data_IF_269076656538
#
_entry.id   IF_269076656538
#
_cell.length_a   1.000
_cell.length_b   1.000
_cell.length_c   1.000
_cell.angle_alpha   90.00
_cell.angle_beta   90.00
_cell.angle_gamma   90.00
#
_symmetry.space_group_name_H-M   'P 1'
#
loop_
_entity.id
_entity.type
_entity.pdbx_description
1 polymer ?
#
# COMPACT_ATOMS: atom_id res chain seq x y z
N UNK A 1 -7.32 -18.86 22.13
CA UNK A 1 -7.49 -18.72 23.32
C UNK A 1 -9.02 -17.54 23.52
N UNK A 2 -8.46 -16.59 22.85
CA UNK A 2 -9.82 -15.78 22.66
C UNK A 2 -10.92 -16.03 21.62
N UNK A 3 -11.24 -16.73 20.53
CA UNK A 3 -11.67 -17.10 19.37
C UNK A 3 -11.89 -18.46 19.82
N UNK A 4 -12.17 -18.71 20.69
CA UNK A 4 -12.69 -20.48 21.11
C UNK A 4 -13.59 -20.15 21.94
N UNK A 5 -13.93 -19.01 23.22
CA UNK A 5 -14.55 -18.68 24.03
C UNK A 5 -15.75 -18.00 22.77
N UNK A 6 -15.59 -16.58 22.41
CA UNK A 6 -16.42 -16.36 21.28
C UNK A 6 -17.40 -17.03 20.53
N UNK A 7 -16.74 -18.23 19.71
CA UNK A 7 -17.44 -19.05 19.64
C UNK A 7 -18.88 -19.93 20.38
N UNK A 8 -18.03 -20.73 21.43
CA UNK A 8 -18.62 -21.06 22.47
C UNK A 8 -20.03 -20.16 23.15
N UNK A 9 -19.42 -18.51 22.84
CA UNK A 9 -20.61 -17.83 23.37
C UNK A 9 -21.80 -17.34 21.81
N UNK A 10 -21.79 -17.65 20.53
CA UNK A 10 -21.87 -17.44 19.59
C UNK A 10 -23.04 -18.90 19.46
N UNK A 11 -22.34 -19.63 20.10
CA UNK A 11 -23.10 -20.98 19.86
C UNK A 11 -24.45 -21.22 21.25
N UNK A 12 -23.70 -21.05 22.33
CA UNK A 12 -24.67 -20.53 23.76
C UNK A 12 -25.70 -19.73 22.96
N UNK A 13 -25.90 -18.31 22.49
CA UNK A 13 -26.74 -17.85 22.05
C UNK A 13 -27.56 -18.20 20.66
N UNK A 14 -27.09 -19.23 20.06
CA UNK A 14 -27.56 -19.81 18.61
C UNK A 14 -27.83 -19.02 17.89
N UNK A 15 -26.91 -17.92 17.31
CA UNK A 15 -26.41 -17.14 16.28
C UNK A 15 -26.02 -17.72 15.36
N UNK A 16 -26.32 -18.23 14.09
CA UNK A 16 -26.28 -18.73 13.19
C UNK A 16 -25.13 -18.42 12.69
N UNK A 17 -25.64 -17.19 11.75
CA UNK A 17 -24.36 -16.20 10.69
C UNK A 17 -23.24 -16.30 11.13
N UNK A 18 -23.26 -15.65 12.59
CA UNK A 18 -22.01 -15.66 13.45
C UNK A 18 -21.09 -16.96 13.54
N UNK A 19 -21.94 -18.02 14.15
CA UNK A 19 -21.03 -19.24 14.38
C UNK A 19 -20.85 -19.43 12.73
N UNK A 20 -20.81 -19.30 11.64
CA UNK A 20 -20.39 -19.59 10.77
C UNK A 20 -19.05 -18.63 10.06
N UNK A 21 -19.70 -17.31 10.22
CA UNK A 21 -17.82 -16.32 10.16
C UNK A 21 -17.19 -16.66 11.06
N UNK A 22 -17.31 -17.15 12.52
CA UNK A 22 -16.28 -17.78 13.83
C UNK A 22 -15.46 -19.34 12.58
N UNK A 23 -16.13 -19.97 12.43
CA UNK A 23 -15.68 -21.31 11.66
C UNK A 23 -14.77 -20.82 10.85
N UNK A 24 -15.81 -20.41 9.92
CA UNK A 24 -14.97 -20.37 8.91
C UNK A 24 -13.30 -19.57 8.87
N UNK A 25 -13.33 -18.48 9.63
CA UNK A 25 -12.08 -17.78 10.27
C UNK A 25 -11.65 -18.54 10.92
N UNK A 26 -11.68 -19.55 12.11
CA UNK A 26 -10.92 -20.47 12.13
C UNK A 26 -10.46 -21.83 11.39
N UNK A 27 -11.15 -21.99 10.74
CA UNK A 27 -10.86 -23.05 9.62
C UNK A 27 -9.45 -22.26 8.78
N UNK A 28 -9.89 -21.15 8.17
CA UNK A 28 -8.32 -20.40 7.75
C UNK A 28 -7.25 -19.84 8.71
N UNK A 29 -7.27 -20.01 9.75
CA UNK A 29 -6.47 -19.73 10.67
C UNK A 29 -5.91 -21.44 11.07
N UNK A 30 -6.66 -22.22 11.17
CA UNK A 30 -6.07 -23.67 11.32
C UNK A 30 -5.71 -24.20 10.40
N UNK A 31 -5.74 -23.82 8.93
CA UNK A 31 -5.29 -24.36 7.83
C UNK A 31 -3.68 -24.20 8.01
N UNK A 32 -2.93 -25.36 8.70
CA UNK A 32 -1.19 -25.58 9.12
C UNK A 32 -0.85 -24.54 8.05
N UNK A 33 -0.57 -23.55 8.62
CA UNK A 33 0.86 -23.00 8.21
C UNK A 33 1.88 -24.33 7.63
N UNK A 34 1.72 -25.03 7.73
CA UNK A 34 2.34 -25.85 6.44
C UNK A 34 2.80 -24.53 5.31
N UNK A 35 3.88 -24.07 5.69
CA UNK A 35 4.40 -23.09 4.86
C UNK A 35 4.51 -23.97 3.56
N UNK A 36 3.29 -23.79 2.25
CA UNK A 36 3.96 -24.23 1.00
C UNK A 36 5.20 -23.05 1.24
N UNK A 37 6.71 -23.32 0.79
CA UNK A 37 7.34 -22.46 0.59
C UNK A 37 6.83 -21.74 -0.73
N UNK A 38 7.04 -20.42 -0.63
CA UNK A 38 5.92 -19.53 -1.71
C UNK A 38 7.12 -19.90 -2.81
N UNK A 39 5.99 -19.94 -4.05
CA UNK A 39 6.40 -20.07 -5.72
C UNK A 39 7.07 -19.14 -6.59
N UNK A 40 7.76 -19.24 -6.69
CA UNK A 40 8.51 -17.67 -7.45
C UNK A 40 8.08 -18.20 -8.68
N UNK A 41 8.02 -17.12 -9.67
CA UNK A 41 8.09 -17.09 -10.94
C UNK A 41 9.07 -15.76 -11.26
N UNK A 42 9.93 -16.25 -12.26
CA UNK A 42 11.03 -15.99 -13.13
C UNK A 42 10.75 -15.41 -14.26
N UNK A 43 10.88 -13.84 -15.27
CA UNK A 43 11.31 -13.05 -15.91
C UNK A 43 12.56 -12.83 -16.25
N UNK A 44 12.74 -12.74 -17.66
CA UNK A 44 14.20 -12.66 -18.14
C UNK A 44 13.67 -11.53 -19.29
N UNK A 45 14.18 -9.82 -19.47
CA UNK A 45 13.85 -9.17 -20.07
C UNK A 45 15.81 -8.50 -20.91
N UNK A 46 15.40 -8.49 -21.98
CA UNK A 46 16.33 -7.73 -22.40
C UNK A 46 15.96 -6.33 -22.42
N UNK A 47 17.20 -5.82 -22.36
CA UNK A 47 17.88 -4.25 -22.90
C UNK A 47 18.82 -3.71 -23.27
N UNK A 48 19.35 -2.55 -23.36
CA UNK A 48 20.13 -1.89 -23.84
C UNK A 48 20.85 -1.51 -23.01
N UNK A 49 22.05 -0.94 -23.04
CA UNK A 49 22.51 -0.35 -21.76
C UNK A 49 21.88 0.67 -21.41
N UNK A 50 22.00 1.86 -22.32
CA UNK A 50 21.72 3.50 -21.85
C UNK A 50 19.76 3.05 -21.72
N UNK A 51 19.07 2.19 -21.58
CA UNK A 51 17.55 1.66 -21.70
C UNK A 51 17.52 0.93 -20.11
N UNK A 52 19.00 0.55 -19.88
CA UNK A 52 18.74 -0.45 -18.41
C UNK A 52 18.22 0.49 -16.94
N UNK A 53 18.85 1.15 -16.96
CA UNK A 53 18.21 1.91 -15.60
C UNK A 53 16.72 2.52 -16.00
N UNK A 54 16.35 2.84 -16.77
CA UNK A 54 14.79 3.36 -16.88
C UNK A 54 14.22 2.06 -16.52
N UNK A 55 14.41 1.25 -17.13
CA UNK A 55 13.81 -0.49 -17.43
C UNK A 55 13.58 -1.23 -16.10
N UNK A 56 14.61 -1.00 -15.55
CA UNK A 56 14.63 -1.66 -13.87
C UNK A 56 14.22 -0.42 -12.53
N UNK A 57 13.86 0.74 -13.15
CA UNK A 57 13.09 1.60 -12.42
C UNK A 57 11.87 1.72 -12.41
N UNK A 58 11.34 1.43 -13.82
CA UNK A 58 9.53 1.35 -14.20
C UNK A 58 9.33 0.44 -14.03
N UNK A 59 10.04 -0.72 -13.41
CA UNK A 59 9.21 -2.39 -12.83
C UNK A 59 8.30 -2.16 -12.41
N UNK A 60 7.44 -2.61 -12.63
CA UNK A 60 5.78 -2.66 -11.84
C UNK A 60 6.42 -3.19 -10.17
N UNK A 61 5.26 -2.88 -8.89
CA UNK A 61 5.75 -3.63 -7.66
C UNK A 61 5.51 -5.08 -7.90
N UNK A 62 6.25 -5.28 -6.53
CA UNK A 62 6.30 -6.96 -6.59
C UNK A 62 7.43 -8.03 -7.61
N UNK A 63 8.27 -6.79 -8.38
CA UNK A 63 9.23 -7.70 -9.03
C UNK A 63 10.39 -7.49 -8.38
N UNK A 64 11.31 -8.79 -8.07
CA UNK A 64 12.65 -8.45 -7.39
C UNK A 64 13.51 -8.29 -7.82
N UNK A 65 14.52 -7.79 -8.35
CA UNK A 65 15.94 -8.36 -9.42
C UNK A 65 16.75 -9.34 -8.74
N UNK A 66 17.06 -9.22 -9.55
CA UNK A 66 17.67 -11.28 -9.43
C UNK A 66 19.18 -11.31 -9.72
N UNK A 67 19.44 -11.03 -10.78
CA UNK A 67 20.37 -11.03 -11.34
C UNK A 67 20.44 -10.18 -12.74
N UNK A 68 21.49 -9.55 -13.23
CA UNK A 68 21.72 -8.74 -14.19
C UNK A 68 23.08 -9.27 -15.36
N UNK A 69 22.77 -9.86 -16.69
CA UNK A 69 23.63 -10.32 -17.02
C UNK A 69 24.00 -9.96 -18.87
N UNK A 70 25.64 -9.45 -18.61
CA UNK A 70 25.68 -8.80 -19.91
C UNK A 70 25.93 -9.67 -21.08
N UNK A 71 25.41 -9.42 -22.17
CA UNK A 71 25.47 -10.48 -22.98
C UNK A 71 26.14 -9.65 -24.24
N UNK A 72 27.37 -8.44 -24.07
CA UNK A 72 27.82 -7.61 -25.62
C UNK A 72 28.14 -8.49 -26.48
N UNK A 73 28.47 -8.34 -27.53
CA UNK A 73 29.08 -8.91 -28.56
C UNK A 73 30.37 -9.07 -28.41
N UNK A 74 31.23 -10.11 -28.66
CA UNK A 74 33.16 -9.90 -28.56
C UNK A 74 33.73 -9.81 -29.33
N UNK A 75 32.92 -9.35 -30.69
CA UNK A 75 33.22 -9.18 -32.14
C UNK A 75 32.74 -7.83 -32.27
N UNK A 76 33.09 -6.58 -32.02
CA UNK A 76 33.10 -5.41 -32.74
C UNK A 76 34.29 -5.00 -33.31
N UNK A 77 33.71 -4.73 -34.34
CA UNK A 77 34.54 -4.13 -35.55
C UNK A 77 34.03 -2.35 -36.11
N UNK A 78 33.01 -2.28 -35.53
CA UNK A 78 32.37 -0.43 -35.63
C UNK A 78 32.04 -0.30 -34.45
N UNK A 79 32.75 0.99 -33.91
CA UNK A 79 32.48 1.40 -32.54
C UNK A 79 31.22 2.00 -32.21
N UNK A 80 30.08 1.27 -32.52
CA UNK A 80 28.21 1.38 -31.78
C UNK A 80 27.79 0.39 -31.06
N UNK A 81 28.42 -0.56 -30.45
CA UNK A 81 27.59 -2.07 -30.15
C UNK A 81 27.52 -1.38 -28.46
N UNK A 82 25.98 -0.91 -28.36
CA UNK A 82 25.68 -1.07 -27.23
C UNK A 82 25.19 -2.57 -26.55
N UNK A 83 25.90 -1.69 -24.82
CA UNK A 83 26.29 -3.48 -24.89
C UNK A 83 24.38 -3.90 -24.03
N UNK A 84 24.32 -4.95 -24.84
CA UNK A 84 23.07 -5.90 -24.52
C UNK A 84 23.18 -6.45 -22.98
N UNK A 85 21.89 -6.26 -22.32
CA UNK A 85 21.76 -7.04 -21.25
C UNK A 85 20.78 -8.11 -21.11
N UNK A 86 20.67 -8.89 -20.38
CA UNK A 86 19.50 -9.90 -19.70
C UNK A 86 19.15 -9.54 -17.94
N UNK A 87 18.21 -8.89 -17.93
CA UNK A 87 17.59 -8.56 -16.20
C UNK A 87 16.47 -9.63 -16.11
N UNK A 88 17.24 -10.81 -15.10
CA UNK A 88 16.32 -11.87 -13.97
C UNK A 88 15.72 -10.91 -12.90
N UNK A 89 14.48 -11.49 -13.12
CA UNK A 89 13.72 -10.74 -11.83
C UNK A 89 12.58 -12.09 -11.39
N UNK A 90 11.99 -11.89 -10.54
CA UNK A 90 11.18 -12.46 -9.57
C UNK A 90 9.87 -12.21 -8.90
N UNK A 91 9.24 -12.80 -8.55
CA UNK A 91 8.23 -12.59 -8.37
C UNK A 91 7.45 -13.91 -7.43
N UNK A 92 7.66 -13.13 -5.90
CA UNK A 92 6.61 -14.65 -4.95
C UNK A 92 5.61 -14.53 -5.47
N UNK A 93 5.16 -15.47 -5.51
CA UNK A 93 3.16 -15.80 -5.25
C UNK A 93 2.91 -16.49 -4.00
N UNK A 94 1.44 -15.75 -3.42
CA UNK A 94 0.94 -16.22 -2.32
C UNK A 94 -0.01 -17.38 -2.57
N UNK A 95 0.32 -18.27 -2.66
CA UNK A 95 -0.84 -19.40 -3.32
C UNK A 95 -2.01 -19.65 -2.11
N UNK A 96 -3.10 -18.79 -1.81
CA UNK A 96 -3.58 -18.80 -1.11
C UNK A 96 -4.78 -20.08 -1.50
N UNK A 97 -4.98 -21.35 -0.58
CA UNK A 97 -5.98 -22.25 -0.86
C UNK A 97 -7.47 -21.61 -1.77
N UNK A 98 -7.91 -20.48 -0.80
CA UNK A 98 -9.40 -20.05 -1.61
C UNK A 98 -9.32 -18.91 -2.32
N UNK A 99 -8.71 -18.44 -3.41
CA UNK A 99 -8.86 -17.56 -4.28
C UNK A 99 -9.76 -15.89 -4.24
N UNK A 100 -8.63 -15.26 -3.41
CA UNK A 100 -8.78 -14.29 -2.84
C UNK A 100 -6.97 -13.92 -2.82
N UNK A 101 -6.38 -13.74 -4.35
CA UNK A 101 -5.53 -12.84 -5.11
C UNK A 101 -5.77 -11.41 -4.67
N UNK A 102 -5.84 -10.66 -3.80
CA UNK A 102 -5.35 -9.12 -3.27
C UNK A 102 -5.41 -8.80 -2.09
N UNK A 103 -3.40 -9.33 -1.50
CA UNK A 103 -3.50 -8.72 -0.47
C UNK A 103 -1.79 -8.10 -0.65
N UNK A 104 -1.99 -6.70 -1.58
CA UNK A 104 -1.29 -5.91 -1.58
C UNK A 104 -1.59 -4.45 -1.86
N UNK A 105 -3.12 -3.92 -1.17
CA UNK A 105 -3.04 -2.58 -0.75
C UNK A 105 -4.00 -2.04 0.40
N UNK A 106 -3.05 -2.99 1.89
CA UNK A 106 -3.52 -2.50 2.91
C UNK A 106 -2.81 -1.80 3.62
N UNK A 107 -1.65 -0.99 2.67
CA UNK A 107 -1.00 -0.18 3.67
C UNK A 107 -0.45 1.39 3.16
N UNK A 108 -1.50 1.53 2.05
CA UNK A 108 -1.12 3.30 0.85
C UNK A 108 -2.50 3.65 1.34
N UNK A 109 -3.61 2.96 2.03
CA UNK A 109 -4.95 3.88 2.12
C UNK A 109 -4.76 4.60 3.46
N UNK A 110 -3.69 4.39 4.46
CA UNK A 110 -3.87 4.59 5.90
C UNK A 110 -3.06 6.07 6.12
N UNK A 111 -2.17 6.33 4.74
CA UNK A 111 -1.34 7.62 4.69
C UNK A 111 -2.01 8.59 4.03
N UNK A 112 -2.89 8.21 3.00
CA UNK A 112 -3.79 9.61 2.13
C UNK A 112 -5.24 9.92 3.19
N UNK A 113 -5.86 9.16 3.93
CA UNK A 113 -6.79 9.21 4.76
C UNK A 113 -5.79 10.12 6.19
N UNK A 114 -4.81 10.23 6.77
CA UNK A 114 -4.33 10.69 7.52
C UNK A 114 -3.95 12.17 7.11
N UNK A 115 -3.73 12.53 5.63
CA UNK A 115 -3.23 13.55 4.61
C UNK A 115 -3.73 14.49 4.59
N UNK A 116 -5.41 13.83 4.79
CA UNK A 116 -6.74 14.39 4.85
C UNK A 116 -7.26 15.27 5.63
N UNK A 117 -6.99 14.09 6.99
CA UNK A 117 -8.01 14.31 8.49
C UNK A 117 -6.72 16.02 8.54
N UNK A 118 -5.07 15.60 8.44
CA UNK A 118 -4.26 16.89 9.36
C UNK A 118 -5.16 18.27 8.07
N UNK A 119 -5.36 18.06 7.29
CA UNK A 119 -6.03 19.59 6.15
C UNK A 119 -6.86 19.88 6.50
N UNK A 120 -7.61 18.61 6.94
CA UNK A 120 -9.43 19.41 7.44
C UNK A 120 -9.25 20.16 8.89
N UNK A 121 -8.23 19.54 9.67
CA UNK A 121 -7.95 20.38 10.90
C UNK A 121 -7.13 21.45 10.81
N UNK A 122 -6.17 21.73 9.98
CA UNK A 122 -5.36 23.26 9.60
C UNK A 122 -6.20 23.99 8.75
N UNK A 123 -7.62 24.15 8.12
CA UNK A 123 -8.76 24.50 7.37
C UNK A 123 -9.74 25.13 8.66
N UNK A 124 -10.15 23.89 9.51
CA UNK A 124 -10.81 24.02 10.56
C UNK A 124 -10.24 25.53 11.34
N UNK A 125 -9.04 25.12 11.51
CA UNK A 125 -8.06 25.99 12.32
C UNK A 125 -7.97 27.54 12.24
N UNK A 126 -7.72 27.09 11.06
CA UNK A 126 -7.79 28.81 9.93
C UNK A 126 -9.15 29.59 9.93
N UNK A 127 -10.23 28.89 9.67
CA UNK A 127 -11.41 29.16 9.90
C UNK A 127 -11.80 30.23 11.43
N UNK A 128 -11.55 28.98 12.34
CA UNK A 128 -12.04 29.75 13.76
C UNK A 128 -10.60 31.05 14.04
N UNK A 129 -9.52 31.09 13.79
CA UNK A 129 -9.03 32.21 13.81
C UNK A 129 -9.39 33.32 13.08
N UNK A 130 -9.30 32.87 12.20
CA UNK A 130 -10.56 34.04 10.95
C UNK A 130 -11.60 34.81 11.61
N UNK A 131 -12.67 33.79 11.79
CA UNK A 131 -13.84 34.44 12.28
C UNK A 131 -13.11 35.48 14.12
N UNK A 132 -12.84 34.56 15.03
CA UNK A 132 -12.56 35.08 16.40
C UNK A 132 -11.51 36.50 15.69
N UNK A 133 -10.92 36.65 14.66
CA UNK A 133 -10.21 38.22 14.36
C UNK A 133 -11.26 39.18 13.96
N UNK A 134 -12.23 38.48 13.27
CA UNK A 134 -13.34 39.74 12.60
C UNK A 134 -14.37 39.74 13.85
N UNK A 135 -14.81 38.85 14.77
CA UNK A 135 -15.36 39.51 15.83
C UNK A 135 -14.42 40.37 16.87
N UNK A 136 -13.07 40.48 17.28
CA UNK A 136 -11.91 41.27 17.96
C UNK A 136 -12.51 42.72 17.16
N UNK A 137 -12.11 42.41 15.50
CA UNK A 137 -12.29 43.86 14.63
C UNK A 137 -13.50 44.67 14.71
N UNK A 138 -14.90 43.74 15.11
CA UNK A 138 -16.34 44.50 15.53
C UNK A 138 -16.72 45.17 16.52
N UNK A 139 -16.15 44.36 17.62
CA UNK A 139 -15.76 45.26 19.08
C UNK A 139 -14.96 46.42 19.31
N UNK A 140 -13.82 46.58 18.37
CA UNK A 140 -13.23 47.91 18.57
C UNK A 140 -13.83 49.29 17.60
N UNK A 141 -14.70 49.12 16.74
CA UNK A 141 -15.21 49.60 16.09
C UNK A 141 -16.45 50.68 16.65
N UNK A 142 -17.37 49.82 17.74
CA UNK A 142 -18.06 50.75 18.11
C UNK A 142 -18.03 51.78 19.16
N UNK A 143 -16.91 52.28 19.52
CA UNK A 143 -16.69 53.50 19.90
C UNK A 143 -15.69 54.51 19.67
N UNK A 144 -16.69 55.32 19.02
CA UNK A 144 -16.90 56.58 18.45
C UNK A 144 -17.79 57.71 18.47
N UNK A 145 -17.62 59.23 19.24
CA UNK A 145 -18.43 60.15 20.03
C UNK A 145 -20.12 60.40 18.90
N UNK A 146 -20.62 60.72 19.50
CA UNK A 146 -21.13 61.85 19.34
C UNK A 146 -22.05 62.61 20.85
N UNK A 147 -21.56 63.37 21.42
CA UNK A 147 -21.79 64.70 20.59
C UNK A 147 -23.12 65.43 20.78
N UNK A 148 -22.85 65.88 21.99
CA UNK A 148 -23.68 67.62 22.43
C UNK A 148 -23.30 68.00 23.41
#
# INVERSE_FOLDING_TARGET
MAEEGVLEEAEFYNIGPLIRIIKDRMEEKDYPVTQVPPKHVYRVLQCQEEELTQMVSTMSDGWRFEQLVNIGSSYNYSGEDQAEFLCVVSKELHSSPHGLSSESSRKTKSAEEQLEEEQQQEEEEVEVEQVQVEADTQEKGAANPRGE
#
